data_IF_932616558033
#
_entry.id   IF_932616558033
#
_cell.length_a   1.000
_cell.length_b   1.000
_cell.length_c   1.000
_cell.angle_alpha   90.00
_cell.angle_beta   90.00
_cell.angle_gamma   90.00
#
_symmetry.space_group_name_H-M   'P 1'
#
loop_
_entity.id
_entity.type
_entity.pdbx_description
1 polymer ?
#
# COMPACT_ATOMS: atom_id res chain seq x y z
N UNK A 1 -4.06 4.53 1.82
CA UNK A 1 -4.77 3.98 0.36
C UNK A 1 -5.55 5.69 0.05
N UNK A 2 -5.46 5.61 -1.14
CA UNK A 2 -5.61 6.58 -2.19
C UNK A 2 -6.33 6.34 -2.93
N UNK A 3 -7.04 7.30 -4.07
CA UNK A 3 -8.04 6.92 -5.06
C UNK A 3 -7.68 5.51 -6.04
N UNK A 4 -7.92 4.64 -4.96
CA UNK A 4 -7.74 3.29 -5.64
C UNK A 4 -9.01 2.84 -5.79
N UNK A 5 -8.62 2.28 -7.01
CA UNK A 5 -10.07 0.94 -7.85
C UNK A 5 -9.41 -0.31 -8.01
N UNK A 6 -8.10 -0.86 -7.69
CA UNK A 6 -7.29 -1.71 -8.20
C UNK A 6 -7.98 -3.33 -6.98
N UNK A 7 -9.44 -3.28 -7.09
CA UNK A 7 -9.64 -4.70 -6.25
C UNK A 7 -9.35 -5.82 -6.86
N UNK A 8 -9.19 -5.99 -7.79
CA UNK A 8 -8.56 -7.48 -8.34
C UNK A 8 -6.97 -7.95 -7.88
N UNK A 9 -5.67 -6.52 -7.75
CA UNK A 9 -4.74 -6.76 -7.43
C UNK A 9 -4.55 -6.66 -5.86
N UNK A 10 -5.80 -6.14 -5.00
CA UNK A 10 -6.15 -6.27 -3.74
C UNK A 10 -6.09 -7.44 -3.27
N UNK A 11 -7.29 -8.35 -3.92
CA UNK A 11 -7.24 -9.46 -3.66
C UNK A 11 -5.88 -10.72 -3.30
N UNK A 12 -5.44 -10.32 -4.93
CA UNK A 12 -4.42 -11.10 -5.39
C UNK A 12 -3.02 -10.71 -4.04
N UNK A 13 -2.94 -9.14 -3.63
CA UNK A 13 -2.02 -8.96 -2.44
C UNK A 13 -2.47 -9.23 -1.01
N UNK A 14 -3.17 -9.58 -1.22
CA UNK A 14 -4.22 -10.05 0.33
C UNK A 14 -4.42 -11.79 0.29
N UNK A 15 -4.54 -12.27 -0.96
CA UNK A 15 -4.52 -13.81 -0.88
C UNK A 15 -3.02 -14.80 -0.98
N UNK A 16 -2.08 -13.97 -1.54
CA UNK A 16 -1.18 -14.44 -2.03
C UNK A 16 0.35 -14.10 -0.61
N UNK A 17 -0.32 -12.59 0.14
CA UNK A 17 0.81 -12.53 1.41
C UNK A 17 0.07 -13.49 2.76
N UNK A 18 -1.16 -14.00 2.32
CA UNK A 18 -2.06 -15.20 3.64
C UNK A 18 -0.73 -16.48 3.19
N UNK A 19 -0.61 -16.84 1.86
CA UNK A 19 0.18 -17.79 1.60
C UNK A 19 1.82 -17.51 1.77
N UNK A 20 2.32 -16.48 1.91
CA UNK A 20 3.18 -15.82 2.83
C UNK A 20 3.01 -16.15 4.17
N UNK A 21 2.21 -16.27 5.02
CA UNK A 21 2.35 -16.34 6.62
C UNK A 21 1.20 -15.32 7.33
N UNK A 22 1.08 -14.26 6.21
CA UNK A 22 0.38 -13.15 6.94
C UNK A 22 -1.00 -13.18 7.77
N UNK A 23 -1.55 -13.40 8.63
CA UNK A 23 -2.74 -13.90 9.07
C UNK A 23 -3.58 -12.55 9.27
N UNK A 24 -2.84 -11.16 9.07
CA UNK A 24 -3.56 -9.93 9.64
C UNK A 24 -3.38 -8.67 8.81
N UNK A 25 -4.00 -8.21 8.02
CA UNK A 25 -4.14 -6.82 6.97
C UNK A 25 -5.07 -6.09 7.63
N UNK A 26 -4.27 -4.41 6.79
CA UNK A 26 -4.68 -3.52 7.57
C UNK A 26 -4.46 -2.59 6.72
N UNK A 27 -5.42 -1.41 5.94
CA UNK A 27 -5.71 -0.47 5.28
C UNK A 27 -6.22 0.75 5.41
N UNK A 28 -5.57 1.46 5.96
CA UNK A 28 -6.25 3.33 6.02
C UNK A 28 -6.50 3.43 4.47
N UNK A 29 -7.40 4.10 4.54
CA UNK A 29 -8.01 4.51 3.07
C UNK A 29 -8.16 5.90 3.19
N UNK A 30 -8.24 6.86 2.34
CA UNK A 30 -8.69 8.44 1.78
C UNK A 30 -9.97 8.17 1.23
N UNK A 31 -9.62 7.66 -0.19
CA UNK A 31 -11.13 7.64 -1.34
C UNK A 31 -10.43 6.62 -2.11
N UNK A 32 -11.36 5.32 -1.88
CA UNK A 32 -11.56 3.88 -2.29
C UNK A 32 -12.73 3.72 -3.25
N UNK A 33 -12.91 2.88 -4.33
CA UNK A 33 -13.71 2.78 -4.69
C UNK A 33 -14.91 2.15 -4.20
N UNK A 34 -15.85 2.04 -4.62
CA UNK A 34 -16.88 0.92 -3.58
C UNK A 34 -16.87 -0.54 -3.93
N UNK A 35 -16.51 -1.09 -4.49
CA UNK A 35 -15.96 -2.12 -5.25
C UNK A 35 -14.95 -3.09 -4.32
N UNK A 36 -13.94 -2.05 -4.26
CA UNK A 36 -12.95 -1.99 -3.27
C UNK A 36 -13.21 -1.83 -1.33
N UNK A 37 -14.18 -1.06 -1.26
CA UNK A 37 -14.61 -0.61 0.18
C UNK A 37 -15.63 -1.89 0.47
N UNK A 38 -16.58 -2.52 -0.65
CA UNK A 38 -17.01 -4.13 -0.24
C UNK A 38 -16.19 -5.27 -0.59
N UNK A 39 -14.97 -4.92 -0.94
CA UNK A 39 -13.60 -5.96 -0.51
C UNK A 39 -13.03 -6.22 0.74
N UNK A 40 -13.22 -5.01 1.07
CA UNK A 40 -12.65 -5.00 2.52
C UNK A 40 -13.63 -5.14 3.64
N UNK A 41 -14.90 -4.93 3.21
CA UNK A 41 -15.93 -5.89 4.56
C UNK A 41 -15.99 -7.05 4.74
N UNK A 42 -15.93 -7.66 3.33
CA UNK A 42 -15.43 -9.56 3.02
C UNK A 42 -14.27 -9.63 4.36
N UNK A 43 -13.44 -8.95 3.74
CA UNK A 43 -12.03 -9.77 4.80
C UNK A 43 -12.68 -9.17 6.20
N UNK A 44 -12.81 -7.76 5.94
CA UNK A 44 -12.88 -7.46 7.90
C UNK A 44 -14.13 -8.64 8.81
N UNK A 45 -15.11 -8.90 7.58
CA UNK A 45 -16.00 -9.84 8.49
C UNK A 45 -15.51 -11.47 9.42
N UNK A 46 -14.58 -11.51 7.99
CA UNK A 46 -13.49 -12.75 8.20
C UNK A 46 -12.60 -12.82 9.17
N UNK A 47 -12.15 -11.40 9.68
CA UNK A 47 -10.89 -10.80 10.83
C UNK A 47 -9.89 -10.45 10.32
N UNK A 48 -9.63 -10.62 9.01
CA UNK A 48 -8.44 -10.94 8.05
C UNK A 48 -8.07 -9.15 7.45
N UNK A 49 -8.98 -8.59 7.47
CA UNK A 49 -8.54 -6.76 6.97
C UNK A 49 -8.83 -6.31 8.83
N UNK A 50 -8.71 -5.03 8.61
CA UNK A 50 -9.08 -4.09 9.07
C UNK A 50 -8.55 -2.59 8.65
N UNK A 51 -10.50 -2.26 7.72
CA UNK A 51 -10.40 -0.77 7.00
C UNK A 51 -10.13 0.48 7.79
N UNK A 52 -9.75 1.26 8.31
CA UNK A 52 -9.38 2.29 9.05
C UNK A 52 -9.37 3.62 8.23
N UNK A 53 -10.14 4.29 8.26
CA UNK A 53 -10.13 5.88 8.14
C UNK A 53 -9.39 6.60 8.01
N UNK A 54 -8.36 7.15 6.52
CA UNK A 54 -7.63 8.17 7.13
C UNK A 54 -8.46 9.77 7.36
N UNK A 55 -8.32 10.02 8.42
CA UNK A 55 -8.32 11.29 9.00
C UNK A 55 -8.11 12.20 8.86
N UNK A 56 -8.84 13.62 8.98
CA UNK A 56 -8.50 14.98 7.51
C UNK A 56 -8.46 16.31 8.39
N UNK A 57 -7.46 16.75 8.70
CA UNK A 57 -7.10 18.09 9.48
C UNK A 57 -8.51 18.98 9.41
N UNK A 58 -8.72 19.60 10.44
CA UNK A 58 -9.84 21.12 10.85
C UNK A 58 -9.39 21.81 10.08
N UNK A 59 -10.77 22.19 8.96
CA UNK A 59 -10.18 23.36 8.28
C UNK A 59 -10.94 24.73 9.61
N UNK A 60 -9.96 25.80 8.88
CA UNK A 60 -10.34 27.15 9.65
C UNK A 60 -11.36 27.75 9.22
N UNK A 61 -12.67 27.84 10.16
CA UNK A 61 -13.77 28.56 9.65
C UNK A 61 -13.96 29.87 9.43
N UNK A 62 -12.70 30.51 10.23
CA UNK A 62 -12.58 31.93 10.24
C UNK A 62 -12.24 32.53 8.80
N UNK A 63 -11.29 31.70 8.03
CA UNK A 63 -10.54 31.96 6.97
C UNK A 63 -10.66 31.40 5.94
N UNK A 64 -11.46 30.33 6.03
CA UNK A 64 -12.31 29.41 5.06
C UNK A 64 -10.63 28.49 4.39
N UNK A 65 -9.28 28.75 5.31
CA UNK A 65 -8.04 27.40 5.22
C UNK A 65 -8.43 26.54 5.67
N UNK A 66 -8.41 25.59 4.42
CA UNK A 66 -8.04 24.06 4.69
C UNK A 66 -6.85 23.64 4.43
N UNK A 67 -5.85 23.06 5.67
CA UNK A 67 -5.14 22.44 5.73
C UNK A 67 -4.69 21.48 4.64
N UNK A 68 -5.95 20.53 4.85
CA UNK A 68 -5.80 19.49 4.11
C UNK A 68 -5.35 19.56 2.27
N UNK A 69 -6.00 20.61 1.83
CA UNK A 69 -5.02 21.37 0.03
C UNK A 69 -3.44 20.97 -0.08
N UNK A 70 -2.76 21.15 1.22
CA UNK A 70 -1.37 21.47 1.47
C UNK A 70 -0.84 20.52 2.24
N UNK A 71 -0.95 19.83 2.98
CA UNK A 71 -0.85 18.64 3.69
C UNK A 71 -1.10 17.51 2.76
N UNK A 72 0.45 17.50 1.95
CA UNK A 72 1.07 16.39 2.26
C UNK A 72 1.99 16.44 3.90
N UNK A 73 1.80 15.27 4.63
CA UNK A 73 2.95 15.48 5.83
C UNK A 73 3.48 16.19 6.76
N UNK A 74 2.53 16.09 8.22
CA UNK A 74 3.10 17.11 8.82
C UNK A 74 3.05 16.42 10.43
N UNK A 75 3.90 16.38 11.39
CA UNK A 75 3.40 15.71 12.60
C UNK A 75 4.12 15.13 13.83
N UNK A 76 5.84 14.95 13.55
CA UNK A 76 7.13 14.32 14.31
C UNK A 76 6.90 14.73 16.06
N UNK A 77 6.22 15.87 16.42
CA UNK A 77 6.40 16.16 17.86
C UNK A 77 4.99 16.21 18.33
N UNK A 78 3.82 15.95 17.26
CA UNK A 78 2.38 15.99 18.30
C UNK A 78 2.76 14.68 18.56
N UNK A 79 1.95 13.87 18.02
CA UNK A 79 1.61 12.57 18.27
C UNK A 79 2.55 11.46 19.22
N UNK A 80 3.94 12.55 19.72
CA UNK A 80 4.61 11.66 20.90
C UNK A 80 4.14 11.79 22.01
N UNK A 81 3.44 12.96 22.65
CA UNK A 81 2.51 13.03 23.59
C UNK A 81 1.28 12.78 24.03
N UNK A 82 0.56 12.60 22.95
CA UNK A 82 -0.80 12.38 22.65
C UNK A 82 -1.12 11.16 23.11
N UNK A 83 -0.13 10.49 22.61
CA UNK A 83 -0.59 8.56 22.68
C UNK A 83 0.52 7.91 23.94
N UNK A 84 1.32 8.94 24.79
CA UNK A 84 1.86 8.55 25.94
C UNK A 84 0.50 8.78 26.94
N UNK A 85 -0.69 9.59 26.80
CA UNK A 85 -1.85 10.18 27.50
C UNK A 85 -2.82 9.08 27.31
N UNK A 86 -3.06 8.64 26.39
CA UNK A 86 -4.18 8.02 26.28
C UNK A 86 -4.11 6.29 26.10
N UNK A 87 -3.24 5.80 25.72
CA UNK A 87 -2.99 4.21 26.20
C UNK A 87 -3.05 3.32 26.93
N UNK A 88 -4.82 2.85 26.99
CA UNK A 88 -5.18 1.70 28.04
C UNK A 88 -5.09 -0.11 27.59
N UNK A 89 -5.06 -0.25 26.07
CA UNK A 89 -5.47 -1.15 25.53
C UNK A 89 -4.45 -2.61 25.22
N UNK A 90 -4.74 -3.22 24.64
CA UNK A 90 -4.00 -4.68 24.61
C UNK A 90 -4.17 -5.06 23.18
N UNK A 91 -4.59 -4.71 22.04
CA UNK A 91 -4.43 -5.52 20.57
C UNK A 91 -4.54 -4.16 19.19
N UNK A 92 -3.76 -4.58 18.66
CA UNK A 92 -3.90 -4.45 16.72
C UNK A 92 -2.96 -3.68 15.61
N UNK A 93 -2.39 -4.68 14.65
CA UNK A 93 -1.31 -3.70 13.94
C UNK A 93 -2.12 -2.87 12.75
N UNK A 94 -1.40 -2.24 11.68
CA UNK A 94 -1.39 -1.59 10.55
C UNK A 94 -0.80 -1.12 9.48
N UNK A 95 -1.22 -1.06 8.45
CA UNK A 95 -0.43 -0.35 7.48
C UNK A 95 -1.05 0.81 6.49
N UNK A 96 -0.07 2.13 6.18
CA UNK A 96 -0.64 3.88 5.67
C UNK A 96 -1.56 4.28 5.65
N UNK A 97 -2.34 5.26 6.22
CA UNK A 97 -2.52 6.57 6.04
C UNK A 97 -3.57 7.31 7.37
N UNK A 98 -3.06 8.11 8.42
CA UNK A 98 -4.30 8.74 9.35
C UNK A 98 -3.13 9.94 9.94
N UNK A 99 -3.86 10.89 10.57
CA UNK A 99 -3.62 12.15 11.49
C UNK A 99 -4.97 12.28 12.29
N UNK A 100 -4.98 11.54 13.50
CA UNK A 100 -5.68 11.97 15.18
C UNK A 100 -6.46 13.72 14.83
N UNK A 101 -7.29 13.93 15.01
CA UNK A 101 -7.84 15.33 15.26
C UNK A 101 -7.27 15.81 16.49
N UNK A 102 -6.06 16.79 16.53
CA UNK A 102 -6.43 18.22 17.42
C UNK A 102 -5.72 19.24 16.83
N UNK A 103 -6.42 20.54 16.97
CA UNK A 103 -6.36 22.01 16.61
C UNK A 103 -4.78 22.10 16.47
N UNK A 104 -4.37 21.63 15.35
CA UNK A 104 -3.04 22.52 15.32
C UNK A 104 -2.80 23.71 14.81
N UNK A 105 -2.34 24.84 14.99
CA UNK A 105 -2.14 25.82 14.27
C UNK A 105 -1.29 26.05 13.14
N UNK A 106 -2.12 26.66 11.73
CA UNK A 106 -2.10 26.75 10.76
C UNK A 106 -0.45 28.00 10.46
N UNK A 107 0.84 26.70 10.10
CA UNK A 107 2.14 27.59 9.77
C UNK A 107 2.18 29.25 9.23
N UNK A 108 2.11 30.35 9.58
CA UNK A 108 1.99 31.37 9.69
C UNK A 108 2.37 31.79 7.84
N UNK A 109 1.55 31.67 6.84
CA UNK A 109 2.37 32.57 5.21
C UNK A 109 2.81 33.46 5.64
N UNK A 110 3.93 33.83 5.12
CA UNK A 110 4.34 35.19 4.85
C UNK A 110 3.45 36.24 4.15
N UNK A 111 3.09 36.88 4.88
CA UNK A 111 1.98 37.97 3.76
C UNK A 111 2.80 38.97 2.77
N UNK A 112 4.33 38.77 3.00
CA UNK A 112 4.74 39.83 1.99
C UNK A 112 5.04 38.73 0.97
N UNK A 113 5.82 37.71 0.96
CA UNK A 113 5.93 37.47 -0.24
C UNK A 113 4.65 36.31 -0.88
N UNK A 114 4.01 36.00 0.07
CA UNK A 114 3.15 34.55 -0.45
C UNK A 114 3.72 33.50 -0.09
N UNK A 115 4.60 32.92 0.48
CA UNK A 115 5.16 31.74 0.93
C UNK A 115 4.45 31.62 2.31
N UNK A 116 3.98 30.48 1.88
CA UNK A 116 3.32 29.15 2.92
C UNK A 116 3.92 28.25 3.38
N UNK A 117 5.15 28.30 4.37
CA UNK A 117 5.94 26.69 4.50
C UNK A 117 4.85 25.02 3.82
N UNK A 118 3.77 25.44 4.20
CA UNK A 118 2.86 24.28 3.97
C UNK A 118 2.91 23.52 2.81
N UNK A 119 3.08 24.33 1.73
CA UNK A 119 3.67 23.86 0.29
C UNK A 119 4.82 23.18 0.30
N UNK A 120 5.46 23.16 1.22
CA UNK A 120 6.83 22.47 0.90
C UNK A 120 7.32 20.73 1.97
N UNK A 121 5.77 20.59 2.57
CA UNK A 121 6.00 19.35 3.09
C UNK A 121 5.91 18.29 2.76
N UNK A 122 7.28 17.97 2.31
CA UNK A 122 7.92 16.86 1.71
C UNK A 122 7.87 15.53 2.44
N UNK A 123 7.69 15.06 3.35
CA UNK A 123 7.80 13.48 3.88
C UNK A 123 7.54 12.79 5.51
N UNK A 124 6.96 13.86 5.90
CA UNK A 124 6.64 13.52 7.00
C UNK A 124 5.89 12.57 7.47
N UNK A 125 4.19 12.71 7.25
CA UNK A 125 3.18 11.83 7.19
C UNK A 125 3.27 10.43 7.43
N UNK A 126 3.94 9.86 6.08
CA UNK A 126 3.53 8.29 5.98
C UNK A 126 5.09 7.82 7.06
N UNK A 127 5.69 8.49 7.64
CA UNK A 127 6.76 8.16 9.00
C UNK A 127 5.67 8.01 10.26
N UNK A 128 4.89 9.16 10.12
CA UNK A 128 4.22 9.15 11.04
C UNK A 128 3.01 7.71 11.28
N UNK A 129 2.66 7.56 10.04
CA UNK A 129 1.96 6.44 9.66
C UNK A 129 2.45 4.87 9.90
N UNK A 130 3.81 4.98 9.80
CA UNK A 130 4.81 3.45 9.85
C UNK A 130 4.44 3.53 11.34
N UNK A 131 5.00 4.51 12.00
CA UNK A 131 5.34 4.64 13.41
C UNK A 131 3.84 4.50 14.30
N UNK A 132 3.05 4.86 14.10
CA UNK A 132 1.59 4.51 14.63
C UNK A 132 1.17 2.99 14.41
N UNK A 133 1.77 2.97 12.99
CA UNK A 133 1.51 1.02 12.95
C UNK A 133 2.55 0.22 13.70
N UNK A 134 3.80 0.28 13.78
CA UNK A 134 4.57 -0.26 14.69
C UNK A 134 3.86 -0.78 16.45
N UNK A 135 4.13 0.67 16.55
CA UNK A 135 3.09 1.29 17.99
C UNK A 135 2.14 0.34 18.17
N UNK A 136 1.11 -0.12 17.38
CA UNK A 136 0.05 -0.89 17.50
C UNK A 136 -0.24 -2.32 17.23
N UNK A 137 0.96 -2.82 16.41
CA UNK A 137 1.27 -3.79 15.68
C UNK A 137 1.91 -5.16 17.11
N UNK A 138 0.61 -5.72 17.40
CA UNK A 138 0.64 -6.83 18.01
C UNK A 138 0.63 -7.96 17.50
N UNK A 139 1.83 -8.13 16.55
CA UNK A 139 2.44 -9.02 15.56
C UNK A 139 3.75 -9.04 15.83
N UNK A 140 4.39 -10.55 15.73
CA UNK A 140 5.42 -11.08 16.27
C UNK A 140 6.71 -10.21 15.02
N UNK A 141 5.98 -9.94 13.69
CA UNK A 141 6.78 -9.36 12.73
C UNK A 141 5.87 -8.65 11.86
N UNK A 142 6.13 -7.33 11.38
CA UNK A 142 5.13 -6.70 10.80
C UNK A 142 6.08 -6.01 9.53
N UNK A 143 5.41 -6.56 8.35
CA UNK A 143 5.96 -6.05 7.28
C UNK A 143 5.36 -4.84 6.79
N UNK A 144 6.48 -3.48 6.52
CA UNK A 144 5.65 -2.54 5.94
C UNK A 144 5.58 -2.66 4.37
N UNK A 145 4.47 -2.62 3.73
CA UNK A 145 4.63 -2.92 2.16
C UNK A 145 3.49 -2.41 1.21
N UNK A 146 4.30 -2.08 -0.09
CA UNK A 146 2.93 -1.25 -0.85
C UNK A 146 2.38 -2.65 -1.45
N UNK A 147 1.24 -2.04 -1.81
CA UNK A 147 -0.25 -3.64 -2.78
C UNK A 147 0.44 -4.24 -3.90
N UNK A 148 1.80 -3.61 -4.57
CA UNK A 148 2.08 -4.24 -5.84
C UNK A 148 3.80 -4.89 -5.42
N UNK A 149 3.76 -5.14 -4.37
CA UNK A 149 5.23 -5.85 -2.99
C UNK A 149 5.16 -7.22 -3.08
N UNK A 150 5.89 -7.86 -2.57
CA UNK A 150 5.88 -9.38 -2.06
C UNK A 150 7.26 -9.45 -1.60
N UNK A 151 7.66 -10.10 -0.53
CA UNK A 151 8.85 -10.45 0.02
C UNK A 151 8.60 -12.22 0.29
N UNK A 152 9.34 -12.55 -0.90
CA UNK A 152 9.28 -14.30 -1.16
C UNK A 152 10.71 -14.73 -0.59
N UNK A 153 10.51 -15.82 0.29
CA UNK A 153 11.86 -16.91 0.26
C UNK A 153 12.18 -17.17 -1.15
N UNK A 154 13.94 -17.71 -0.55
CA UNK A 154 14.31 -18.76 -2.08
C UNK A 154 14.60 -20.15 -1.79
N UNK A 155 13.81 -20.60 -0.55
CA UNK A 155 13.63 -21.93 -0.38
C UNK A 155 11.93 -21.92 -0.37
N UNK A 156 11.52 -23.09 -0.39
CA UNK A 156 9.82 -23.25 -0.61
C UNK A 156 9.04 -23.18 0.40
N UNK A 157 9.32 -22.36 1.63
CA UNK A 157 8.74 -21.91 2.52
C UNK A 157 7.97 -20.68 2.85
N UNK A 158 7.02 -20.85 3.79
CA UNK A 158 6.44 -19.67 3.83
C UNK A 158 7.62 -18.17 4.13
N UNK A 159 7.17 -17.16 3.93
CA UNK A 159 7.70 -15.58 4.65
C UNK A 159 8.41 -15.89 6.30
N UNK A 160 6.66 -16.38 7.35
CA UNK A 160 6.24 -16.56 8.53
C UNK A 160 7.72 -17.71 8.84
N UNK A 161 7.41 -18.67 8.42
CA UNK A 161 9.12 -20.04 8.62
C UNK A 161 9.80 -19.35 8.62
N UNK A 162 10.66 -18.78 7.16
CA UNK A 162 11.82 -18.34 7.01
C UNK A 162 12.43 -17.04 8.28
N UNK A 163 10.94 -16.25 8.34
CA UNK A 163 12.07 -14.95 9.40
C UNK A 163 11.78 -16.00 10.88
N UNK A 164 11.10 -16.82 11.17
CA UNK A 164 11.10 -17.39 12.62
C UNK A 164 12.40 -18.25 12.53
N UNK A 165 13.23 -18.80 11.40
CA UNK A 165 14.53 -19.19 10.88
C UNK A 165 15.71 -18.29 11.63
N UNK A 166 15.30 -17.06 10.87
CA UNK A 166 16.55 -15.97 10.79
C UNK A 166 16.26 -15.21 12.50
N UNK A 167 15.00 -15.56 12.87
CA UNK A 167 14.88 -14.94 14.34
C UNK A 167 15.22 -16.04 15.23
N UNK A 168 15.44 -17.51 14.98
CA UNK A 168 16.19 -18.48 15.61
C UNK A 168 17.44 -18.59 15.71
N UNK A 169 18.08 -18.00 15.01
CA UNK A 169 19.55 -18.03 14.39
C UNK A 169 20.62 -16.62 14.68
N UNK A 170 19.14 -15.35 14.51
CA UNK A 170 19.58 -13.87 15.10
C UNK A 170 18.78 -13.59 16.27
N UNK A 171 19.46 -13.98 17.51
CA UNK A 171 18.76 -13.19 18.64
C UNK A 171 19.00 -11.72 18.80
N UNK A 172 19.66 -11.20 18.02
CA UNK A 172 19.87 -9.64 17.95
C UNK A 172 19.04 -8.82 17.38
N UNK A 173 18.33 -9.49 16.41
CA UNK A 173 17.72 -9.12 15.20
C UNK A 173 16.41 -7.91 15.84
N UNK A 174 16.04 -7.21 15.34
CA UNK A 174 14.76 -6.17 15.56
C UNK A 174 14.15 -6.44 14.13
N UNK A 175 14.72 -7.03 13.27
CA UNK A 175 14.35 -7.41 11.98
C UNK A 175 14.70 -7.38 10.73
N UNK A 176 14.21 -7.54 9.63
CA UNK A 176 15.25 -8.46 8.15
C UNK A 176 14.89 -7.33 7.23
N UNK A 177 16.23 -7.03 6.37
CA UNK A 177 15.91 -6.42 5.74
C UNK A 177 16.20 -6.95 3.87
N UNK A 178 15.07 -6.88 3.62
CA UNK A 178 15.20 -7.31 2.10
C UNK A 178 15.91 -6.59 0.56
N UNK A 179 16.45 -6.94 -0.52
CA UNK A 179 17.11 -6.27 -0.94
C UNK A 179 15.81 -6.46 -2.79
N UNK A 180 16.10 -5.26 -2.99
CA UNK A 180 15.25 -5.09 -3.98
C UNK A 180 15.48 -5.33 -5.24
N UNK A 181 13.99 -6.35 -5.67
CA UNK A 181 13.93 -7.02 -7.60
C UNK A 181 12.74 -6.01 -8.15
N UNK A 182 13.20 -5.49 -8.73
CA UNK A 182 11.78 -4.73 -10.01
C UNK A 182 11.36 -6.36 -10.66
N UNK A 183 10.08 -6.45 -10.30
CA UNK A 183 9.08 -7.93 -11.06
C UNK A 183 8.50 -7.63 -12.21
N UNK A 184 8.04 -8.45 -12.87
CA UNK A 184 7.24 -7.90 -14.22
C UNK A 184 6.44 -9.51 -14.78
N UNK A 185 5.36 -9.29 -15.19
CA UNK A 185 4.60 -10.43 -15.68
C UNK A 185 4.01 -9.82 -17.15
N UNK A 186 3.63 -11.06 -17.97
CA UNK A 186 3.00 -10.82 -19.28
C UNK A 186 1.74 -10.29 -19.16
N UNK A 187 1.72 -8.70 -19.85
CA UNK A 187 0.26 -7.96 -19.28
C UNK A 187 -0.69 -8.88 -20.27
N UNK A 188 -0.08 -9.27 -21.45
CA UNK A 188 -1.53 -9.90 -22.25
C UNK A 188 -1.94 -11.37 -21.74
N UNK A 189 -1.80 -11.57 -20.82
CA UNK A 189 -2.22 -12.46 -19.68
C UNK A 189 -3.06 -12.27 -18.65
N UNK A 190 -3.07 -10.63 -18.42
CA UNK A 190 -3.88 -9.79 -17.41
C UNK A 190 -5.18 -9.33 -17.58
N UNK A 191 -6.38 -9.94 -17.83
CA UNK A 191 -7.49 -9.70 -18.23
C UNK A 191 -8.43 -8.38 -18.04
N UNK A 192 -8.12 -7.91 -16.48
CA UNK A 192 -7.89 -6.86 -16.15
C UNK A 192 -7.42 -5.51 -16.39
N UNK A 193 -6.73 -6.09 -17.14
CA UNK A 193 -5.64 -4.82 -17.84
C UNK A 193 -6.54 -4.09 -19.44
N UNK A 194 -6.86 -5.03 -19.96
CA UNK A 194 -7.51 -5.25 -21.19
C UNK A 194 -8.88 -4.81 -21.11
N UNK A 195 -10.20 -5.22 -20.29
CA UNK A 195 -11.46 -4.87 -20.48
C UNK A 195 -11.86 -3.43 -20.22
N UNK A 196 -12.56 -2.74 -20.90
CA UNK A 196 -14.00 -1.74 -20.69
C UNK A 196 -14.43 -2.60 -19.12
N UNK A 197 -14.90 -1.01 -18.58
CA UNK A 197 -15.75 -1.44 -17.44
C UNK A 197 -17.28 -2.05 -17.85
N UNK A 198 -17.24 -2.56 -18.66
CA UNK A 198 -18.71 -2.77 -19.21
C UNK A 198 -18.04 -4.31 -19.71
N UNK A 199 -16.93 -4.37 -20.54
CA UNK A 199 -16.70 -6.10 -21.05
C UNK A 199 -16.27 -6.87 -19.69
N UNK A 200 -15.82 -6.08 -18.97
CA UNK A 200 -15.15 -7.07 -17.76
C UNK A 200 -15.88 -7.76 -16.68
N UNK A 201 -15.24 -9.22 -16.70
CA UNK A 201 -16.31 -9.99 -16.00
C UNK A 201 -15.00 -10.45 -15.05
N UNK A 202 -15.91 -10.44 -13.75
CA UNK A 202 -14.53 -11.17 -13.00
C UNK A 202 -14.57 -12.20 -13.05
N UNK A 203 -15.36 -13.13 -13.00
CA UNK A 203 -15.11 -14.77 -12.94
C UNK A 203 -13.91 -15.09 -14.06
N UNK A 204 -13.70 -14.67 -15.06
CA UNK A 204 -12.80 -14.76 -16.11
C UNK A 204 -11.31 -14.42 -15.26
N UNK A 205 -10.84 -13.72 -14.35
CA UNK A 205 -9.61 -13.80 -13.41
C UNK A 205 -9.46 -15.39 -12.82
N UNK A 206 -7.97 -15.76 -13.49
CA UNK A 206 -7.42 -16.84 -12.98
C UNK A 206 -6.22 -16.86 -12.60
N UNK A 207 -5.73 -15.84 -12.35
CA UNK A 207 -4.08 -15.67 -12.07
C UNK A 207 -3.22 -16.29 -12.29
N UNK A 208 -3.18 -16.82 -13.39
CA UNK A 208 -2.06 -17.62 -14.14
C UNK A 208 -0.58 -16.73 -14.64
N UNK A 209 -1.31 -15.40 -14.84
CA UNK A 209 -0.14 -14.32 -15.05
C UNK A 209 1.13 -14.52 -14.18
N UNK A 210 0.53 -14.78 -12.60
CA UNK A 210 2.01 -15.09 -11.96
C UNK A 210 2.81 -16.06 -12.31
N UNK A 211 2.30 -17.44 -12.79
CA UNK A 211 3.32 -17.75 -13.62
C UNK A 211 4.62 -17.56 -14.56
N UNK A 212 4.07 -16.15 -15.41
CA UNK A 212 5.14 -15.62 -15.89
C UNK A 212 5.77 -15.03 -15.27
N UNK A 213 6.04 -15.03 -13.90
CA UNK A 213 6.61 -13.95 -13.34
C UNK A 213 8.44 -13.58 -13.63
N UNK A 214 8.77 -13.00 -14.06
CA UNK A 214 10.44 -12.37 -13.91
C UNK A 214 11.01 -11.52 -13.33
N UNK A 215 12.53 -11.58 -12.83
CA UNK A 215 12.28 -10.09 -12.19
C UNK A 215 13.94 -10.01 -12.54
N UNK A 216 13.56 -8.42 -12.59
CA UNK A 216 15.39 -7.93 -12.76
C UNK A 216 16.04 -7.29 -11.40
N UNK A 217 16.81 -7.61 -11.09
CA UNK A 217 18.03 -7.00 -9.56
C UNK A 217 17.58 -5.01 -9.77
N UNK A 218 17.56 -4.70 -8.87
CA UNK A 218 17.85 -3.15 -8.70
C UNK A 218 18.77 -2.68 -7.80
N UNK A 219 19.35 -1.47 -7.95
CA UNK A 219 20.11 -1.20 -6.88
C UNK A 219 19.67 -0.11 -5.86
N UNK A 220 17.76 0.12 -6.17
CA UNK A 220 16.74 0.59 -5.07
C UNK A 220 16.60 0.63 -3.85
N UNK A 221 16.49 1.31 -3.35
CA UNK A 221 16.05 1.29 -1.81
C UNK A 221 15.34 -0.29 -1.05
N UNK A 222 15.72 -0.75 -0.48
CA UNK A 222 15.14 -2.29 0.22
C UNK A 222 13.52 -2.08 0.66
N UNK A 223 13.20 -3.25 1.34
CA UNK A 223 12.24 -3.28 2.36
C UNK A 223 12.42 -3.74 3.39
N UNK A 224 11.86 -4.17 4.81
CA UNK A 224 12.20 -4.06 6.41
C UNK A 224 11.10 -5.13 6.74
N UNK A 225 10.99 -6.59 7.09
CA UNK A 225 10.14 -6.94 7.86
C UNK A 225 10.60 -6.21 9.57
N UNK A 226 9.92 -5.64 10.41
CA UNK A 226 10.05 -5.20 11.48
C UNK A 226 9.59 -5.78 12.57
N UNK A 227 10.36 -6.04 13.82
CA UNK A 227 9.24 -6.81 15.16
C UNK A 227 8.98 -5.71 16.10
N UNK A 228 7.79 -5.57 16.14
CA UNK A 228 7.49 -4.36 16.81
C UNK A 228 8.48 -4.22 18.52
N UNK A 229 7.95 -5.29 19.10
CA UNK A 229 8.95 -5.67 20.38
C UNK A 229 9.87 -4.84 20.65
N UNK A 230 10.90 -4.78 19.38
CA UNK A 230 12.65 -4.58 19.31
C UNK A 230 12.80 -3.40 18.53
N UNK A 231 11.96 -2.30 18.34
CA UNK A 231 11.80 -1.45 17.05
C UNK A 231 11.17 0.23 17.75
N UNK A 232 12.38 1.20 17.93
CA UNK A 232 11.67 2.32 17.98
C UNK A 232 10.94 3.73 16.55
N UNK A 233 11.66 2.92 15.66
CA UNK A 233 11.20 3.65 14.39
C UNK A 233 11.52 3.05 13.48
N UNK A 234 10.41 2.86 12.54
CA UNK A 234 10.24 2.30 11.17
C UNK A 234 10.58 3.19 10.05
N UNK A 235 10.87 2.98 8.91
CA UNK A 235 10.78 3.72 7.55
C UNK A 235 10.68 2.30 6.59
N UNK A 236 9.80 3.20 5.54
CA UNK A 236 9.04 2.59 4.28
C UNK A 236 10.75 1.89 3.62
N UNK A 237 11.24 2.19 4.07
CA UNK A 237 12.81 0.77 2.93
C UNK A 237 13.45 0.30 4.05
N UNK A 238 13.38 0.71 5.46
CA UNK A 238 14.32 0.33 6.54
C UNK A 238 14.29 0.14 7.84
N UNK A 239 14.65 -0.12 9.19
CA UNK A 239 14.46 0.03 10.43
C UNK A 239 15.43 1.35 10.71
N UNK A 240 14.46 2.51 11.07
CA UNK A 240 15.29 3.83 11.36
C UNK A 240 15.90 3.81 12.82
N UNK A 241 15.24 3.07 13.63
CA UNK A 241 16.05 2.94 15.07
C UNK A 241 15.64 1.10 15.84
N UNK A 242 16.37 1.20 16.30
CA UNK A 242 16.42 -0.39 17.21
C UNK A 242 16.48 -0.30 18.45
N UNK A 243 15.49 -0.56 19.70
CA UNK A 243 15.72 -0.79 20.67
C UNK A 243 17.40 -1.66 21.00
N UNK A 244 18.51 -1.20 21.84
CA UNK A 244 19.21 -1.83 22.34
C UNK A 244 18.73 -3.36 23.44
N UNK A 245 19.33 -4.16 22.83
CA UNK A 245 20.84 -4.34 21.87
C UNK A 245 20.26 -5.13 20.58
N UNK A 246 19.56 -4.58 19.77
CA UNK A 246 18.61 -5.03 18.82
C UNK A 246 19.59 -4.74 17.36
N UNK A 247 19.10 -4.73 15.78
CA UNK A 247 19.38 -4.01 15.17
C UNK A 247 18.41 -4.83 13.59
N UNK A 248 18.64 -4.16 12.60
CA UNK A 248 18.28 -4.76 11.20
C UNK A 248 18.91 -5.86 10.87
N UNK A 249 18.60 -6.89 10.62
CA UNK A 249 19.76 -8.04 9.80
C UNK A 249 19.32 -8.05 7.71
N UNK A 250 20.16 -7.57 7.13
CA UNK A 250 20.49 -8.06 5.91
C UNK A 250 20.32 -8.80 5.54
N UNK A 251 19.08 -9.59 4.64
CA UNK A 251 18.63 -11.08 4.27
C UNK A 251 19.76 -11.11 2.73
N UNK A 252 20.49 -12.14 2.82
CA UNK A 252 21.32 -12.11 1.54
C UNK A 252 19.98 -12.52 0.13
N UNK A 253 20.06 -12.27 -1.03
CA UNK A 253 19.62 -11.87 -2.20
C UNK A 253 19.11 -14.06 -2.59
N UNK A 254 20.55 -14.56 -2.07
CA UNK A 254 20.36 -15.85 -2.15
C UNK A 254 19.19 -16.53 -0.71
N UNK A 255 18.81 -16.04 -0.09
CA UNK A 255 17.82 -16.66 0.91
C UNK A 255 16.40 -15.78 0.65
N UNK A 256 16.30 -14.64 0.04
CA UNK A 256 15.21 -14.06 0.25
C UNK A 256 15.13 -12.67 -0.35
N UNK A 257 14.41 -12.32 -1.42
CA UNK A 257 14.04 -11.00 -2.48
C UNK A 257 13.04 -10.13 -1.50
N UNK A 258 12.90 -8.93 -2.29
CA UNK A 258 11.72 -8.22 -2.03
C UNK A 258 11.67 -7.65 -3.49
N UNK A 259 9.95 -8.11 -3.93
CA UNK A 259 9.88 -7.95 -5.37
C UNK A 259 8.68 -6.56 -5.29
N UNK A 260 8.94 -6.02 -6.30
CA UNK A 260 8.17 -4.77 -6.43
C UNK A 260 7.77 -4.36 -8.06
N UNK A 261 6.27 -4.49 -7.99
CA UNK A 261 5.83 -5.42 -9.61
C UNK A 261 4.93 -4.21 -10.11
N UNK A 262 5.61 -2.88 -10.22
CA UNK A 262 4.85 -1.78 -10.79
C UNK A 262 4.14 -1.72 -12.10
N UNK A 263 3.01 -1.53 -12.47
CA UNK A 263 2.43 -1.31 -13.39
C UNK A 263 2.97 -0.55 -14.63
N UNK A 264 4.05 0.17 -14.59
CA UNK A 264 4.94 0.71 -15.65
C UNK A 264 6.69 -0.55 -15.84
N UNK A 265 6.18 -1.67 -15.29
CA UNK A 265 7.50 -2.70 -15.78
C UNK A 265 6.76 -3.71 -16.10
N UNK A 266 5.64 -3.66 -16.50
CA UNK A 266 4.35 -4.71 -16.69
C UNK A 266 5.25 -4.88 -18.21
N UNK A 267 5.42 -6.02 -19.26
CA UNK A 267 6.13 -6.20 -20.72
C UNK A 267 5.28 -6.80 -21.09
N UNK A 268 4.67 -6.43 -22.33
CA UNK A 268 3.46 -6.84 -23.32
C UNK A 268 3.04 -8.56 -23.44
N UNK A 269 4.42 -8.48 -23.90
CA UNK A 269 4.61 -10.12 -24.73
C UNK A 269 5.57 -10.89 -23.35
N UNK A 270 5.81 -12.37 -23.78
CA UNK A 270 6.56 -12.82 -23.53
C UNK A 270 8.40 -12.55 -23.70
N UNK A 271 7.73 -12.36 -25.31
CA UNK A 271 8.99 -11.88 -25.96
C UNK A 271 10.22 -10.38 -25.46
N UNK A 272 9.56 -9.68 -24.61
CA UNK A 272 9.61 -8.58 -24.12
C UNK A 272 9.99 -8.53 -22.58
N UNK A 273 9.16 -9.55 -21.90
CA UNK A 273 9.36 -10.12 -20.46
C UNK A 273 11.13 -10.65 -20.50
N UNK A 274 11.18 -11.54 -21.75
CA UNK A 274 12.47 -12.59 -21.31
C UNK A 274 13.54 -11.36 -21.98
N UNK A 275 13.62 -10.18 -22.86
CA UNK A 275 14.60 -9.39 -22.99
C UNK A 275 14.94 -8.33 -21.50
N UNK A 276 13.94 -8.33 -20.60
CA UNK A 276 14.14 -7.69 -19.46
C UNK A 276 14.08 -7.69 -18.34
N UNK A 277 14.18 -9.21 -18.33
CA UNK A 277 14.65 -10.28 -17.03
C UNK A 277 16.14 -10.01 -16.97
N UNK A 278 16.58 -10.45 -15.65
CA UNK A 278 18.03 -11.08 -15.15
C UNK A 278 18.50 -11.86 -15.98
N UNK A 279 19.51 -11.94 -17.16
CA UNK A 279 19.99 -13.51 -17.21
C UNK A 279 20.31 -14.77 -16.28
N UNK A 280 20.21 -14.02 -14.60
CA UNK A 280 20.41 -15.20 -13.97
C UNK A 280 19.39 -16.34 -13.74
N UNK A 281 18.75 -17.22 -14.64
CA UNK A 281 17.69 -18.18 -14.48
C UNK A 281 17.26 -19.05 -13.52
N UNK A 282 18.59 -19.33 -12.67
CA UNK A 282 18.38 -19.91 -11.62
C UNK A 282 17.43 -19.29 -10.06
N UNK A 283 17.31 -17.66 -10.29
CA UNK A 283 16.67 -17.06 -9.83
C UNK A 283 14.98 -16.50 -10.15
N UNK A 284 15.46 -16.66 -11.48
CA UNK A 284 13.58 -16.67 -12.33
C UNK A 284 12.89 -17.77 -11.99
N UNK A 285 13.82 -19.08 -12.03
CA UNK A 285 13.06 -20.48 -11.60
C UNK A 285 12.47 -20.52 -10.26
N UNK A 286 13.21 -19.94 -9.51
CA UNK A 286 12.82 -20.19 -8.21
C UNK A 286 11.43 -18.75 -7.55
N UNK A 287 11.81 -17.83 -8.28
CA UNK A 287 10.16 -17.11 -8.40
C UNK A 287 9.20 -17.56 -8.75
N UNK A 288 9.24 -18.40 -9.79
CA UNK A 288 8.39 -19.50 -10.60
C UNK A 288 8.48 -20.27 -9.64
N UNK A 289 8.66 -21.17 -9.04
CA UNK A 289 8.09 -22.62 -8.42
C UNK A 289 7.80 -22.18 -6.81
N UNK A 290 7.89 -20.94 -6.92
CA UNK A 290 6.87 -20.15 -5.66
C UNK A 290 5.09 -20.16 -6.15
N UNK A 291 5.32 -19.65 -7.77
CA UNK A 291 3.57 -19.25 -7.84
C UNK A 291 3.41 -21.13 -8.47
N UNK A 292 3.19 -21.78 -7.55
CA UNK A 292 2.65 -22.92 -8.51
C UNK A 292 0.99 -23.06 -8.78
N UNK A 293 0.48 -24.35 -9.25
CA UNK A 293 -0.91 -24.31 -9.44
C UNK A 293 -1.64 -24.67 -8.34
N UNK A 294 -1.07 -24.94 -7.38
CA UNK A 294 -2.24 -25.08 -6.09
C UNK A 294 -2.21 -23.86 -5.58
N UNK A 295 -1.11 -22.82 -5.12
CA UNK A 295 -1.06 -21.64 -5.06
C UNK A 295 -2.19 -21.24 -5.79
N UNK A 296 -1.84 -21.17 -7.30
CA UNK A 296 -3.19 -19.89 -8.24
C UNK A 296 -4.62 -20.72 -8.18
N UNK A 297 -4.52 -22.08 -7.83
CA UNK A 297 -6.12 -22.65 -7.75
C UNK A 297 -6.56 -21.92 -6.20
N UNK A 298 -5.47 -21.81 -4.97
CA UNK A 298 -5.96 -21.58 -3.88
C UNK A 298 -6.78 -20.17 -3.88
N UNK A 299 -5.32 -19.11 -4.42
CA UNK A 299 -5.98 -17.50 -4.60
C UNK A 299 -6.96 -17.14 -5.42
N UNK A 300 -7.73 -18.20 -6.42
CA UNK A 300 -8.34 -18.23 -7.52
C UNK A 300 -9.95 -18.59 -6.48
N UNK A 301 -9.77 -19.67 -6.25
CA UNK A 301 -11.14 -20.07 -5.24
C UNK A 301 -11.36 -19.72 -4.38
N UNK A 302 -10.26 -18.33 -3.64
CA UNK A 302 -10.82 -17.89 -2.66
C UNK A 302 -11.22 -16.20 -2.94
N UNK A 303 -10.81 -16.19 -4.46
CA UNK A 303 -11.09 -14.79 -4.83
C UNK A 303 -12.50 -14.97 -5.38
N UNK A 304 -12.93 -15.98 -6.11
CA UNK A 304 -14.44 -16.16 -6.17
C UNK A 304 -15.43 -16.05 -5.27
N UNK A 305 -15.21 -16.72 -4.00
CA UNK A 305 -15.94 -16.59 -2.83
C UNK A 305 -15.80 -15.04 -2.17
N UNK A 306 -14.91 -14.62 -2.01
CA UNK A 306 -14.91 -12.96 -2.00
C UNK A 306 -16.14 -12.49 -2.63
N UNK A 307 -15.76 -12.26 -4.07
CA UNK A 307 -16.40 -12.12 -4.96
C UNK A 307 -18.05 -11.96 -5.51
N UNK A 308 -18.19 -12.83 -5.08
CA UNK A 308 -19.81 -13.94 -5.27
C UNK A 308 -20.15 -12.92 -3.62
N UNK A 309 -19.91 -13.01 -3.21
CA UNK A 309 -20.18 -12.06 -1.56
C UNK A 309 -20.17 -10.44 -2.01
N UNK A 310 -19.45 -9.75 -2.19
CA UNK A 310 -19.04 -8.57 -3.20
C UNK A 310 -20.08 -8.18 -4.30
N UNK A 311 -20.37 -9.05 -5.05
CA UNK A 311 -21.68 -9.30 -6.23
C UNK A 311 -22.94 -8.94 -5.23
N UNK A 312 -23.20 -10.13 -4.53
CA UNK A 312 -24.65 -10.11 -3.49
C UNK A 312 -24.44 -8.42 -2.79
N UNK A 313 -23.57 -8.55 -2.12
CA UNK A 313 -23.28 -6.94 -1.06
C UNK A 313 -24.06 -5.54 -1.87
N UNK A 314 -23.71 -5.29 -3.23
CA UNK A 314 -23.24 -4.39 -4.35
C UNK A 314 -25.13 -4.51 -4.52
N UNK A 315 -25.51 -5.75 -5.16
CA UNK A 315 -26.39 -5.94 -5.81
C UNK A 315 -26.81 -5.88 -6.98
N UNK A 316 -25.34 -5.62 -7.47
CA UNK A 316 -25.10 -5.34 -9.11
C UNK A 316 -23.38 -6.24 -9.41
N UNK A 317 -23.04 -6.32 -10.63
CA UNK A 317 -22.06 -7.36 -11.11
C UNK A 317 -20.79 -5.72 -10.34
N UNK A 318 -19.81 -6.22 -9.82
CA UNK A 318 -18.91 -5.15 -9.44
C UNK A 318 -17.80 -5.03 -11.07
N UNK A 319 -17.62 -4.01 -11.04
CA UNK A 319 -17.22 -3.05 -12.31
C UNK A 319 -15.74 -3.22 -11.92
N UNK A 320 -14.80 -3.06 -13.23
CA UNK A 320 -13.35 -2.70 -12.84
C UNK A 320 -12.92 -2.08 -14.14
N UNK A 321 -12.94 -0.98 -13.76
CA UNK A 321 -11.70 0.13 -14.20
C UNK A 321 -10.56 0.50 -14.34
N UNK A 322 -9.28 0.78 -15.18
CA UNK A 322 -8.44 0.61 -14.87
C UNK A 322 -7.58 2.08 -15.12
N UNK A 323 -8.69 2.70 -15.94
CA UNK A 323 -8.33 4.36 -16.55
C UNK A 323 -7.80 5.34 -15.19
N UNK A 324 -8.06 4.88 -14.13
CA UNK A 324 -7.82 5.69 -12.61
C UNK A 324 -6.35 5.73 -12.83
N UNK A 325 -5.42 5.00 -13.45
CA UNK A 325 -4.06 5.32 -13.38
C UNK A 325 -3.24 6.01 -14.28
N UNK A 326 -4.00 5.56 -15.98
CA UNK A 326 -3.96 7.16 -17.30
C UNK A 326 -4.16 8.32 -16.62
N UNK A 327 -5.08 8.49 -16.06
CA UNK A 327 -5.64 9.81 -15.40
C UNK A 327 -4.69 10.57 -14.62
N UNK A 328 -4.44 9.73 -13.44
CA UNK A 328 -3.95 9.95 -12.52
C UNK A 328 -1.89 10.71 -12.63
N UNK A 329 -1.60 9.58 -13.93
CA UNK A 329 -0.39 9.62 -14.64
C UNK A 329 -0.46 11.58 -15.37
N UNK A 330 -1.58 11.82 -16.23
CA UNK A 330 -1.79 12.66 -16.61
C UNK A 330 -2.21 13.80 -15.78
N UNK A 331 -3.13 14.14 -14.78
CA UNK A 331 -2.96 15.04 -14.12
C UNK A 331 -1.88 15.58 -12.73
N UNK A 332 -1.09 14.37 -12.26
CA UNK A 332 -0.34 14.70 -11.74
C UNK A 332 1.09 14.83 -12.64
N UNK A 333 0.90 15.32 -14.15
CA UNK A 333 2.14 15.54 -14.89
C UNK A 333 2.76 16.60 -15.05
N UNK A 334 4.06 16.71 -14.29
CA UNK A 334 5.05 17.93 -13.83
C UNK A 334 4.47 18.52 -12.04
N UNK A 335 3.85 17.88 -11.57
CA UNK A 335 3.37 17.82 -10.27
C UNK A 335 4.94 18.58 -9.29
N UNK A 336 5.93 18.02 -9.92
CA UNK A 336 7.37 18.56 -8.74
C UNK A 336 7.79 19.87 -9.13
N UNK A 337 7.19 20.20 -10.31
CA UNK A 337 7.62 21.26 -10.61
C UNK A 337 6.77 22.65 -10.85
N UNK A 338 5.46 22.08 -10.15
CA UNK A 338 4.52 23.07 -9.56
C UNK A 338 4.68 24.22 -8.38
N UNK A 339 5.31 23.03 -7.20
CA UNK A 339 5.95 23.45 -5.90
C UNK A 339 4.48 23.68 -5.21
N UNK A 340 3.40 23.15 -5.60
CA UNK A 340 2.03 23.40 -4.64
C UNK A 340 1.07 22.40 -5.12
N UNK A 341 0.21 22.23 -4.16
CA UNK A 341 -0.99 21.53 -3.81
C UNK A 341 -0.21 19.85 -3.57
N UNK A 342 -0.84 18.84 -3.12
CA UNK A 342 -1.11 17.73 -2.89
C UNK A 342 -1.59 17.23 -3.72
N UNK A 343 -1.26 15.98 -4.20
CA UNK A 343 -2.22 15.41 -5.55
C UNK A 343 -3.39 14.58 -5.58
N UNK A 344 -3.79 14.81 -4.52
CA UNK A 344 -5.70 15.32 -4.15
C UNK A 344 -5.84 16.08 -4.90
N UNK A 345 -5.56 17.40 -4.95
CA UNK A 345 -6.11 18.51 -5.35
C UNK A 345 -6.31 18.93 -6.82
N UNK A 346 -4.47 18.37 -7.09
CA UNK A 346 -4.24 18.21 -8.61
C UNK A 346 -5.46 17.57 -9.48
N UNK A 347 -5.78 16.12 -8.67
CA UNK A 347 -6.54 15.12 -9.81
C UNK A 347 -8.41 14.88 -9.27
N UNK A 348 -8.39 15.43 -8.17
CA UNK A 348 -9.85 15.80 -7.76
C UNK A 348 -11.10 15.95 -9.28
N UNK A 349 -10.71 16.92 -9.92
CA UNK A 349 -12.13 17.22 -11.11
C UNK A 349 -12.06 16.35 -11.62
N UNK A 350 -10.86 15.94 -12.03
CA UNK A 350 -10.39 14.27 -12.99
C UNK A 350 -11.12 13.26 -12.25
N UNK A 351 -11.00 12.96 -11.29
CA UNK A 351 -11.60 11.54 -10.69
C UNK A 351 -13.12 11.71 -9.93
N UNK A 352 -13.19 12.94 -9.30
CA UNK A 352 -14.84 12.99 -8.61
C UNK A 352 -15.67 12.44 -9.20
N UNK A 353 -16.01 11.97 -10.11
CA UNK A 353 -17.40 11.73 -10.82
C UNK A 353 -16.84 10.61 -11.68
N UNK A 354 -15.75 9.89 -11.43
CA UNK A 354 -15.40 8.50 -12.30
C UNK A 354 -16.12 7.36 -11.65
N UNK A 355 -16.14 7.19 -10.11
CA UNK A 355 -16.75 6.44 -9.68
C UNK A 355 -17.49 6.43 -8.57
N UNK A 356 -18.11 5.44 -8.10
CA UNK A 356 -18.36 5.68 -6.67
C UNK A 356 -17.78 5.81 -5.91
N UNK A 357 -17.21 6.54 -4.97
CA UNK A 357 -16.31 6.59 -4.22
C UNK A 357 -16.30 6.53 -2.78
N UNK A 358 -15.96 5.83 -1.54
CA UNK A 358 -16.15 5.70 -0.52
C UNK A 358 -15.03 6.79 -0.02
N UNK A 359 -15.05 7.82 0.57
CA UNK A 359 -14.27 8.46 0.92
C UNK A 359 -14.43 8.21 3.23
N UNK A 360 -13.16 8.49 3.74
CA UNK A 360 -12.77 8.56 4.98
C UNK A 360 -13.84 9.27 5.95
N UNK A 361 -13.93 10.32 5.08
CA UNK A 361 -14.99 11.76 5.79
C UNK A 361 -15.73 12.42 4.67
N UNK A 362 -16.65 12.46 4.49
CA UNK A 362 -17.66 12.45 3.51
C UNK A 362 -18.06 14.10 3.86
N UNK A 363 -18.01 14.94 5.49
CA UNK A 363 -18.77 16.21 5.15
C UNK A 363 -17.73 16.94 4.96
N UNK A 364 -16.39 17.27 4.30
CA UNK A 364 -15.98 17.65 4.25
C UNK A 364 -15.35 17.74 2.33
N UNK A 365 -15.85 16.79 1.39
CA UNK A 365 -16.13 17.20 0.26
C UNK A 365 -17.17 17.60 -0.45
N UNK A 366 -18.11 17.41 -0.08
CA UNK A 366 -19.39 18.09 0.22
C UNK A 366 -19.50 19.74 -0.30
N UNK A 367 -18.71 20.12 0.16
CA UNK A 367 -18.70 21.38 0.64
C UNK A 367 -17.43 22.44 -0.49
N UNK A 368 -16.78 21.82 -1.43
CA UNK A 368 -15.66 22.19 -1.70
C UNK A 368 -16.22 22.92 -3.68
N UNK A 369 -16.65 24.17 -3.59
CA UNK A 369 -16.25 25.00 -4.64
C UNK A 369 -14.99 24.94 -4.96
N UNK A 370 -14.82 24.38 -6.11
CA UNK A 370 -13.46 23.84 -6.75
C UNK A 370 -12.98 24.54 -7.64
N UNK A 371 -13.62 26.14 -7.78
CA UNK A 371 -13.88 27.18 -8.64
C UNK A 371 -12.82 28.18 -9.10
N UNK A 372 -12.17 28.37 -7.90
CA UNK A 372 -10.91 29.33 -7.69
C UNK A 372 -9.77 28.64 -7.03
N UNK A 373 -8.73 27.59 -7.96
CA UNK A 373 -7.73 27.54 -7.71
C UNK A 373 -6.77 27.37 -8.92
#
# INVERSE_FOLDING_TARGET
MYWFTNWPKLIEFIEVWRILGASKFYFYYQSVSREVYEVFKEYEKMGIVVPIKAEVMPTNKDTGYNPDYHLFRIGDRIWQNDCLMRAETKFAPYIDGIVVPIKAEVMPTNKETGYNPDYHLFRIGDRIWQNDCLMRAETKFAPYVDVDEMLIPQNNQSLLEFLEEEEKRRKDAGGFGFKHAAMSFEAEKMPHLKSSKEEFDWRKLDFEWLKTATFKQQSAMGKAVSMPDRVDLISIHFIARTQWPYKEIGIPHSKGVYYHARNNWLAKNKVELEKSANSTGVYNSRLRSFFTDDLIKTVRENYIKIMENVEKSMGRKPCHDYSVFSILKGCMRGWKSKGKCSPYVMCYNALANFTEWVYANPSKYESVDLIAL
#
